data_IF_735325023582
#
_entry.id   IF_735325023582
#
_cell.length_a   1.000
_cell.length_b   1.000
_cell.length_c   1.000
_cell.angle_alpha   90.00
_cell.angle_beta   90.00
_cell.angle_gamma   90.00
#
_symmetry.space_group_name_H-M   'P 1'
#
loop_
_entity.id
_entity.type
_entity.pdbx_description
1 polymer ?
#
# COMPACT_ATOMS: atom_id res chain seq x y z
N UNK A 1 -6.19 -15.60 39.87
CA UNK A 1 -6.96 -15.64 38.63
C UNK A 1 -7.47 -13.67 38.62
N UNK A 2 -6.62 -13.30 37.77
CA UNK A 2 -6.22 -12.00 38.09
C UNK A 2 -6.86 -11.30 36.06
N UNK A 3 -7.99 -11.35 35.40
CA UNK A 3 -8.10 -10.64 34.57
C UNK A 3 -7.36 -9.60 34.33
N UNK A 4 -6.04 -10.16 33.39
CA UNK A 4 -5.89 -9.12 32.41
C UNK A 4 -6.38 -8.63 30.88
N UNK A 5 -6.87 -7.41 31.08
CA UNK A 5 -7.68 -7.18 29.68
C UNK A 5 -6.96 -6.61 28.82
N UNK A 6 -5.79 -7.16 27.69
CA UNK A 6 -5.00 -7.04 26.82
C UNK A 6 -5.52 -6.67 26.29
N UNK A 7 -5.43 -5.10 25.41
CA UNK A 7 -6.19 -4.83 23.97
C UNK A 7 -5.12 -5.87 22.86
N UNK A 8 -5.92 -5.70 22.26
CA UNK A 8 -5.85 -6.41 20.21
C UNK A 8 -4.78 -5.43 19.65
N UNK A 9 -4.20 -5.57 19.68
CA UNK A 9 -2.42 -5.09 18.96
C UNK A 9 -2.04 -6.48 17.98
N UNK A 10 -3.11 -6.95 17.11
CA UNK A 10 -2.12 -8.12 16.30
C UNK A 10 -1.75 -6.86 14.68
N UNK A 11 -0.20 -6.80 14.75
CA UNK A 11 0.42 -5.87 14.16
C UNK A 11 0.25 -6.84 12.64
N UNK A 12 -0.44 -6.35 11.54
CA UNK A 12 -0.38 -6.49 10.62
C UNK A 12 0.31 -5.41 9.69
N UNK A 13 1.22 -5.98 8.94
CA UNK A 13 2.05 -5.11 8.07
C UNK A 13 1.44 -3.60 7.75
N UNK A 14 1.42 -2.62 7.74
CA UNK A 14 0.82 -1.24 7.22
C UNK A 14 1.51 -1.47 5.74
N UNK A 15 1.77 -2.06 4.73
CA UNK A 15 2.10 -2.20 3.63
C UNK A 15 1.63 -3.27 3.16
N UNK A 16 0.39 -3.18 2.25
CA UNK A 16 -0.02 -4.23 1.47
C UNK A 16 0.90 -4.88 0.10
N UNK A 17 2.05 -3.88 0.09
CA UNK A 17 3.72 -4.66 -0.35
C UNK A 17 4.58 -5.32 -0.29
N UNK A 18 3.90 -5.65 1.24
CA UNK A 18 4.92 -6.97 2.20
C UNK A 18 4.52 -7.98 2.51
N UNK A 19 5.16 -9.05 2.44
CA UNK A 19 4.99 -10.19 2.82
C UNK A 19 5.82 -10.26 4.45
N UNK A 20 4.71 -10.75 5.16
CA UNK A 20 4.79 -10.63 6.90
C UNK A 20 5.58 -12.39 7.05
N UNK A 21 6.89 -12.82 6.91
CA UNK A 21 7.27 -14.16 6.75
C UNK A 21 7.28 -14.53 8.43
N UNK A 22 6.45 -15.46 9.13
CA UNK A 22 6.68 -15.76 10.53
C UNK A 22 7.03 -17.33 10.25
N UNK A 23 8.42 -17.33 10.83
CA UNK A 23 9.03 -18.88 10.54
C UNK A 23 9.12 -19.47 11.89
N UNK A 24 7.64 -20.14 11.55
CA UNK A 24 7.48 -21.43 12.50
C UNK A 24 5.73 -21.74 12.49
N UNK A 25 5.03 -22.55 12.50
CA UNK A 25 3.85 -23.30 13.26
C UNK A 25 3.68 -22.87 14.56
N UNK A 26 4.72 -22.93 15.61
CA UNK A 26 4.79 -22.57 16.63
C UNK A 26 3.93 -20.78 17.23
N UNK A 27 4.27 -20.15 16.15
CA UNK A 27 4.74 -18.51 16.27
C UNK A 27 3.38 -17.99 16.37
N UNK A 28 2.06 -18.78 16.48
CA UNK A 28 0.37 -17.38 16.31
C UNK A 28 0.73 -17.55 18.06
N UNK A 29 0.69 -18.34 18.89
CA UNK A 29 0.82 -18.46 20.75
C UNK A 29 2.40 -16.92 20.75
N UNK A 30 3.14 -17.65 20.12
CA UNK A 30 4.10 -16.42 19.98
C UNK A 30 4.45 -15.01 20.37
N UNK A 31 3.62 -14.63 18.54
CA UNK A 31 2.83 -13.54 18.16
C UNK A 31 2.07 -12.90 19.62
N UNK A 32 1.05 -13.55 20.26
CA UNK A 32 0.52 -12.74 21.06
C UNK A 32 1.19 -12.30 22.12
N UNK A 33 2.34 -12.63 22.26
CA UNK A 33 3.19 -12.64 23.58
C UNK A 33 4.28 -11.97 23.41
N UNK A 34 4.52 -11.12 21.83
CA UNK A 34 5.83 -10.16 22.04
C UNK A 34 7.25 -11.16 22.00
N UNK A 35 7.01 -12.21 21.59
CA UNK A 35 8.30 -12.93 21.49
C UNK A 35 9.20 -13.12 20.11
N UNK A 36 7.87 -12.86 18.92
CA UNK A 36 8.16 -13.16 17.10
C UNK A 36 8.81 -11.32 16.95
N UNK A 37 10.08 -11.55 16.26
CA UNK A 37 10.36 -10.53 15.63
C UNK A 37 10.06 -10.70 13.83
N UNK A 38 8.96 -9.36 13.83
CA UNK A 38 7.95 -9.10 12.58
C UNK A 38 9.35 -8.66 11.23
N UNK A 39 9.39 -9.82 10.56
CA UNK A 39 10.45 -9.56 9.26
C UNK A 39 9.26 -8.80 8.09
N UNK A 40 9.43 -7.64 8.00
CA UNK A 40 8.64 -6.86 7.01
C UNK A 40 9.93 -6.57 5.59
N UNK A 41 9.34 -8.22 4.81
CA UNK A 41 10.41 -8.22 3.36
C UNK A 41 9.20 -7.18 2.56
N UNK A 42 10.32 -6.58 1.93
CA UNK A 42 10.01 -5.75 0.44
C UNK A 42 10.89 -6.41 -0.77
N UNK A 43 9.86 -6.82 -2.11
CA UNK A 43 10.28 -7.51 -2.83
C UNK A 43 9.14 -7.23 -4.23
N UNK A 44 9.30 -7.54 -4.90
CA UNK A 44 8.57 -7.48 -6.53
C UNK A 44 9.04 -8.90 -7.33
N UNK A 45 7.98 -9.09 -8.25
CA UNK A 45 7.92 -10.33 -9.37
C UNK A 45 9.30 -9.92 -9.68
N UNK A 46 9.20 -9.04 -9.69
CA UNK A 46 11.00 -8.70 -10.79
C UNK A 46 12.03 -8.74 -10.31
N UNK A 47 11.91 -8.93 -8.66
CA UNK A 47 12.95 -8.95 -8.31
C UNK A 47 13.71 -10.23 -7.70
N UNK A 48 12.49 -11.11 -8.17
CA UNK A 48 12.86 -12.41 -8.06
C UNK A 48 13.56 -12.71 -6.26
N UNK A 49 14.19 -12.00 -5.51
CA UNK A 49 14.25 -11.94 -3.92
C UNK A 49 13.59 -10.90 -2.98
N UNK A 50 13.69 -11.47 -1.85
CA UNK A 50 13.69 -9.67 -1.21
C UNK A 50 14.83 -8.79 -1.13
N UNK A 51 14.81 -7.66 -1.39
CA UNK A 51 15.47 -6.60 -1.22
C UNK A 51 15.89 -5.74 0.05
N UNK A 52 14.83 -5.58 0.55
CA UNK A 52 15.12 -4.46 1.87
C UNK A 52 14.20 -5.21 3.05
N UNK A 53 15.05 -5.72 4.07
CA UNK A 53 14.14 -6.63 5.28
C UNK A 53 14.96 -6.81 6.31
N UNK A 54 14.53 -6.69 7.41
CA UNK A 54 15.37 -6.95 8.59
C UNK A 54 15.87 -8.36 9.06
N UNK A 55 16.95 -8.70 9.18
CA UNK A 55 17.62 -9.96 9.88
C UNK A 55 17.03 -10.10 10.91
N UNK A 56 16.25 -11.01 11.44
CA UNK A 56 15.71 -11.64 12.40
C UNK A 56 17.28 -11.70 13.75
N UNK A 57 17.07 -10.79 14.95
CA UNK A 57 17.74 -10.59 15.89
C UNK A 57 19.38 -9.48 15.86
N UNK A 58 18.90 -9.03 14.42
CA UNK A 58 20.38 -8.68 14.32
C UNK A 58 19.55 -6.98 13.92
N UNK A 59 18.82 -6.92 12.92
CA UNK A 59 18.48 -5.36 12.82
C UNK A 59 17.20 -5.35 13.71
N UNK A 60 17.65 -4.07 14.25
CA UNK A 60 16.19 -3.21 15.30
C UNK A 60 15.31 -2.98 14.29
N UNK A 61 14.15 -2.92 14.57
CA UNK A 61 12.66 -3.43 14.42
C UNK A 61 12.06 -1.80 14.23
N UNK A 62 11.87 -1.43 13.52
CA UNK A 62 10.87 -0.05 13.76
C UNK A 62 9.41 -0.17 13.18
N UNK A 63 8.37 -0.69 13.33
CA UNK A 63 6.60 -0.86 12.93
C UNK A 63 6.94 -0.13 11.94
N UNK A 64 6.76 -1.17 10.86
CA UNK A 64 5.99 0.10 9.44
C UNK A 64 7.55 -0.09 8.78
N UNK A 65 8.25 -0.03 8.50
CA UNK A 65 9.30 -0.35 8.35
C UNK A 65 10.09 -1.48 7.93
N UNK A 66 10.65 -1.52 6.64
CA UNK A 66 11.05 -3.00 5.94
C UNK A 66 12.95 -2.60 6.25
N UNK A 67 13.02 -1.92 6.91
CA UNK A 67 14.34 -1.50 7.52
C UNK A 67 15.74 -0.89 6.53
N UNK A 68 16.81 -2.38 6.01
CA UNK A 68 17.73 -2.00 5.91
C UNK A 68 17.79 -3.08 3.93
N UNK A 69 18.27 -2.29 3.46
CA UNK A 69 18.49 -3.30 2.08
C UNK A 69 19.72 -4.58 2.31
N UNK A 70 19.17 -4.88 1.88
CA UNK A 70 19.79 -6.99 1.95
C UNK A 70 21.14 -6.97 1.02
N UNK A 71 22.13 -7.83 1.26
CA UNK A 71 23.38 -7.97 1.08
C UNK A 71 23.52 -7.84 -0.71
N UNK A 72 24.28 -7.18 -1.24
CA UNK A 72 24.31 -6.85 -2.59
C UNK A 72 23.37 -5.86 -3.18
N UNK A 73 22.37 -5.29 -1.74
CA UNK A 73 21.66 -4.36 -2.44
C UNK A 73 22.02 -2.66 -2.25
N UNK A 74 22.10 -1.94 -3.43
CA UNK A 74 22.52 -0.71 -2.73
C UNK A 74 20.93 0.26 -3.21
N UNK A 75 20.70 0.91 -2.77
CA UNK A 75 19.33 1.68 -3.00
C UNK A 75 19.40 3.59 -3.17
N UNK A 76 18.78 4.19 -4.18
CA UNK A 76 18.56 5.15 -4.14
C UNK A 76 17.54 6.17 -4.24
N UNK A 77 17.74 7.21 -4.27
CA UNK A 77 16.05 7.90 -3.59
C UNK A 77 16.22 8.77 -5.10
N UNK A 78 15.24 9.30 -5.67
CA UNK A 78 15.19 11.00 -7.00
C UNK A 78 13.92 11.35 -6.63
N UNK A 79 14.02 12.39 -6.37
CA UNK A 79 13.14 13.24 -6.50
C UNK A 79 12.20 13.47 -7.80
N UNK A 80 10.67 13.11 -7.79
CA UNK A 80 9.98 13.13 -8.87
C UNK A 80 9.89 14.32 -9.48
N UNK A 81 10.05 15.58 -9.34
CA UNK A 81 9.85 16.61 -9.49
C UNK A 81 11.08 16.98 -10.69
N UNK A 82 12.16 17.04 -9.76
CA UNK A 82 13.50 17.59 -10.73
C UNK A 82 14.76 15.86 -10.97
N UNK A 83 13.97 14.95 -10.89
CA UNK A 83 14.68 13.99 -11.19
C UNK A 83 16.19 13.83 -10.85
N UNK A 84 16.73 14.28 -9.65
CA UNK A 84 18.21 14.27 -8.99
C UNK A 84 17.38 12.88 -7.90
N UNK A 85 19.25 12.89 -7.71
CA UNK A 85 19.50 11.94 -6.38
C UNK A 85 19.28 12.79 -5.12
N UNK A 86 18.65 12.15 -4.71
CA UNK A 86 18.57 12.80 -2.81
C UNK A 86 19.30 11.54 -1.67
N UNK A 87 20.20 12.82 -1.09
CA UNK A 87 20.95 12.07 -0.31
C UNK A 87 20.04 11.84 1.55
N UNK A 88 20.11 10.93 2.09
CA UNK A 88 19.24 10.50 3.04
C UNK A 88 19.68 11.54 4.43
N UNK A 89 19.10 12.16 5.26
CA UNK A 89 17.36 11.46 5.16
C UNK A 89 16.54 12.03 4.02
N UNK A 90 15.92 11.39 3.44
CA UNK A 90 14.80 11.87 1.94
C UNK A 90 13.42 11.04 1.76
N UNK A 91 13.08 11.88 0.86
CA UNK A 91 11.67 10.80 0.64
C UNK A 91 11.77 11.32 -0.94
N UNK A 92 11.35 10.07 -1.71
CA UNK A 92 11.36 10.06 -3.18
C UNK A 92 11.04 8.67 -3.91
N UNK A 93 11.21 8.49 -5.29
CA UNK A 93 11.06 7.29 -6.06
C UNK A 93 12.72 6.23 -6.03
N UNK A 94 12.10 4.92 -5.31
CA UNK A 94 13.02 4.34 -4.95
C UNK A 94 13.34 3.20 -5.77
N UNK A 95 15.16 3.69 -6.64
CA UNK A 95 15.93 2.96 -7.25
C UNK A 95 16.67 1.69 -6.92
N UNK A 96 17.28 0.95 -7.50
CA UNK A 96 18.49 0.29 -7.09
C UNK A 96 19.20 0.18 -7.94
N UNK A 97 20.71 0.70 -7.30
CA UNK A 97 21.93 1.04 -8.17
C UNK A 97 22.35 0.24 -9.54
N UNK A 98 22.49 -0.91 -8.88
CA UNK A 98 23.21 -2.21 -9.75
C UNK A 98 22.06 -3.30 -9.99
N UNK A 99 22.61 -4.85 -10.51
CA UNK A 99 22.10 -5.55 -10.77
C UNK A 99 22.27 -6.84 -9.51
N UNK A 100 21.38 -7.32 -9.55
CA UNK A 100 21.51 -8.33 -8.02
C UNK A 100 21.19 -9.98 -9.20
N UNK A 101 21.50 -11.07 -7.99
CA UNK A 101 21.25 -12.50 -8.90
C UNK A 101 20.19 -12.73 -9.15
N UNK A 102 18.72 -12.38 -8.53
CA UNK A 102 17.37 -12.44 -8.37
C UNK A 102 16.59 -11.87 -9.79
N UNK A 103 17.73 -11.18 -10.01
CA UNK A 103 16.61 -9.78 -11.33
C UNK A 103 16.19 -10.49 -12.61
N UNK A 104 14.72 -10.18 -12.55
CA UNK A 104 14.14 -10.31 -13.89
C UNK A 104 15.32 -10.18 -15.05
N UNK A 105 15.14 -11.08 -16.12
CA UNK A 105 15.77 -10.86 -17.57
C UNK A 105 15.44 -9.84 -18.56
N UNK A 106 13.90 -10.67 -18.65
CA UNK A 106 13.04 -9.84 -19.48
C UNK A 106 11.28 -9.94 -19.44
N UNK A 107 10.74 -9.46 -20.35
CA UNK A 107 9.10 -9.31 -20.47
C UNK A 107 9.44 -10.56 -21.40
N UNK A 108 8.47 -11.55 -21.31
CA UNK A 108 8.54 -12.60 -23.12
C UNK A 108 7.86 -11.87 -23.90
N UNK A 109 9.10 -12.11 -24.62
CA UNK A 109 8.74 -11.75 -26.45
C UNK A 109 8.66 -9.90 -26.28
N UNK A 110 8.91 -9.40 -25.15
CA UNK A 110 8.88 -7.65 -25.16
C UNK A 110 10.15 -7.27 -24.62
N UNK A 111 11.25 -7.49 -25.04
CA UNK A 111 12.70 -7.30 -23.93
C UNK A 111 12.59 -5.52 -24.20
N UNK A 112 11.61 -4.80 -25.18
CA UNK A 112 11.85 -3.31 -25.20
C UNK A 112 10.82 -2.72 -24.43
N UNK A 113 9.84 -3.66 -23.99
CA UNK A 113 9.13 -2.90 -22.85
C UNK A 113 9.57 -3.00 -21.67
N UNK A 114 10.07 -4.21 -21.23
CA UNK A 114 11.27 -4.49 -20.01
C UNK A 114 12.05 -3.21 -19.55
N UNK A 115 12.58 -3.16 -20.59
CA UNK A 115 13.75 -2.15 -20.70
C UNK A 115 13.13 -0.19 -20.60
N UNK A 116 12.04 -0.36 -21.15
CA UNK A 116 11.21 1.25 -20.89
C UNK A 116 10.25 0.82 -20.01
N UNK A 117 10.10 -0.11 -19.13
CA UNK A 117 9.14 0.05 -17.67
C UNK A 117 10.42 0.49 -16.17
N UNK A 118 11.61 -0.54 -16.86
CA UNK A 118 12.05 -0.77 -15.29
C UNK A 118 13.75 0.30 -15.69
N UNK A 119 14.28 0.67 -16.58
CA UNK A 119 15.45 1.50 -16.98
C UNK A 119 15.46 3.04 -17.64
N UNK A 120 15.00 3.25 -18.26
CA UNK A 120 14.76 4.37 -18.91
C UNK A 120 14.06 5.27 -18.00
N UNK A 121 13.61 5.68 -17.05
CA UNK A 121 12.36 6.90 -16.11
C UNK A 121 14.33 7.42 -15.79
N UNK A 122 15.24 6.58 -14.71
CA UNK A 122 16.64 7.16 -14.39
C UNK A 122 17.21 5.87 -14.86
N UNK A 123 18.41 6.28 -15.75
CA UNK A 123 18.60 5.61 -16.59
C UNK A 123 20.26 5.25 -15.66
N UNK A 124 20.51 3.99 -16.20
CA UNK A 124 21.80 3.23 -14.91
C UNK A 124 21.21 2.99 -13.89
N UNK A 125 19.84 3.25 -13.70
CA UNK A 125 18.92 2.22 -12.15
C UNK A 125 18.03 1.76 -12.89
N UNK A 126 17.68 0.70 -11.80
CA UNK A 126 16.29 -0.24 -11.49
C UNK A 126 15.14 0.55 -10.76
N UNK A 127 14.53 1.10 -11.46
CA UNK A 127 13.25 2.34 -11.21
C UNK A 127 12.08 0.63 -10.63
N UNK A 128 11.97 0.77 -9.36
CA UNK A 128 11.02 -0.36 -8.40
C UNK A 128 9.30 0.37 -9.08
N UNK A 129 9.15 1.66 -9.60
CA UNK A 129 7.60 1.85 -9.32
C UNK A 129 7.12 2.65 -7.93
N UNK A 130 8.11 2.02 -6.80
CA UNK A 130 7.89 2.56 -5.31
C UNK A 130 8.21 3.62 -5.10
N UNK A 131 7.40 4.83 -4.32
CA UNK A 131 8.16 5.57 -3.53
C UNK A 131 8.39 5.11 -2.14
N UNK A 132 9.74 5.87 -1.65
CA UNK A 132 9.70 5.48 -0.31
C UNK A 132 10.57 6.74 0.49
N UNK A 133 10.72 6.31 1.80
CA UNK A 133 11.11 7.63 2.87
C UNK A 133 12.64 6.52 3.53
N UNK A 134 13.15 7.55 3.06
CA UNK A 134 14.76 7.12 4.14
C UNK A 134 15.22 7.90 5.51
N UNK A 135 15.29 7.32 6.78
CA UNK A 135 15.26 8.05 7.71
C UNK A 135 17.10 8.60 8.34
N UNK A 136 16.89 8.91 9.30
CA UNK A 136 18.47 9.26 9.71
C UNK A 136 19.66 8.25 9.97
N UNK A 137 18.85 7.11 10.37
CA UNK A 137 19.01 6.01 9.98
C UNK A 137 19.12 4.95 9.07
N UNK A 138 19.12 5.45 8.11
CA UNK A 138 19.00 4.69 6.82
C UNK A 138 17.90 3.65 6.94
N UNK A 139 17.12 3.78 7.69
CA UNK A 139 15.88 3.01 7.44
C UNK A 139 14.99 3.21 6.30
N UNK A 140 14.16 1.96 5.72
CA UNK A 140 13.36 2.24 4.82
C UNK A 140 11.83 2.13 5.34
N UNK A 141 10.98 3.10 4.44
CA UNK A 141 9.67 2.86 4.52
C UNK A 141 9.10 3.32 3.15
N UNK A 142 8.32 2.11 2.70
CA UNK A 142 7.64 1.84 1.29
C UNK A 142 6.42 2.67 1.49
N UNK A 143 6.28 4.03 0.97
CA UNK A 143 5.02 4.77 1.06
C UNK A 143 3.97 3.92 -0.38
N UNK A 144 4.32 3.00 -1.01
CA UNK A 144 3.28 2.50 -1.92
C UNK A 144 3.94 2.91 -3.41
N UNK A 145 3.22 2.75 -4.17
CA UNK A 145 3.68 2.60 -5.62
C UNK A 145 3.28 4.05 -6.05
N UNK A 146 4.16 4.78 -7.08
CA UNK A 146 4.11 5.89 -7.03
C UNK A 146 3.19 6.55 -7.99
N UNK A 147 2.40 6.23 -8.96
CA UNK A 147 1.72 5.38 -9.48
C UNK A 147 0.26 5.91 -9.10
N UNK A 148 0.20 5.22 -7.59
CA UNK A 148 -1.29 5.12 -6.68
C UNK A 148 -0.87 6.74 -5.89
N UNK A 149 0.05 7.39 -5.91
CA UNK A 149 -0.01 8.60 -5.05
C UNK A 149 -0.82 10.09 -5.62
N UNK A 150 -1.79 10.16 -5.13
CA UNK A 150 -3.21 11.27 -5.46
C UNK A 150 -2.60 12.71 -5.48
N UNK A 151 -3.03 13.28 -6.31
CA UNK A 151 -2.74 14.78 -6.21
C UNK A 151 -3.99 15.68 -6.14
N UNK A 152 -4.07 16.00 -4.90
CA UNK A 152 -5.16 16.33 -4.39
C UNK A 152 -4.75 17.92 -3.95
N UNK A 153 -5.43 18.94 -4.37
CA UNK A 153 -5.39 20.64 -4.23
C UNK A 153 -4.13 20.90 -3.96
N UNK A 154 -2.86 20.24 -5.10
CA UNK A 154 -1.72 20.41 -5.64
C UNK A 154 -0.78 19.72 -3.94
N UNK A 155 -1.38 18.96 -3.38
CA UNK A 155 -1.20 18.11 -2.20
C UNK A 155 -0.68 16.30 -2.67
N UNK A 156 0.58 16.33 -2.39
CA UNK A 156 1.26 14.82 -2.90
C UNK A 156 0.07 13.91 -1.96
N UNK A 157 -0.16 12.78 -1.67
CA UNK A 157 -1.04 12.05 -1.03
C UNK A 157 -0.39 10.45 -1.07
N UNK A 158 0.15 9.62 -0.53
CA UNK A 158 0.31 8.44 -0.41
C UNK A 158 -1.27 7.73 0.13
N UNK A 159 -1.43 6.63 -0.89
CA UNK A 159 -2.76 5.67 -0.61
C UNK A 159 -2.40 4.93 0.43
N UNK A 160 -1.05 4.71 0.53
CA UNK A 160 -0.78 3.63 1.88
C UNK A 160 -0.71 4.10 3.37
N UNK A 161 -0.51 5.61 3.29
CA UNK A 161 -0.93 6.19 4.61
C UNK A 161 -2.22 6.56 4.94
N UNK A 162 -2.78 6.85 3.89
CA UNK A 162 -4.57 7.25 4.39
C UNK A 162 -5.64 5.51 4.37
N UNK A 163 -4.82 4.80 3.52
CA UNK A 163 -5.04 3.15 4.02
C UNK A 163 -4.85 2.85 5.72
N UNK A 164 -3.85 3.21 6.04
CA UNK A 164 -3.35 3.18 7.34
C UNK A 164 -3.76 3.42 8.06
N UNK A 165 -4.25 4.79 8.40
CA UNK A 165 -4.86 5.91 9.29
C UNK A 165 -6.29 5.25 9.25
N UNK A 166 -7.19 4.92 8.42
CA UNK A 166 -8.35 4.12 8.80
C UNK A 166 -8.55 2.91 8.94
N UNK A 167 -7.41 2.05 8.33
CA UNK A 167 -7.51 0.47 9.77
C UNK A 167 -6.51 0.29 10.61
N UNK A 168 -5.98 1.93 11.36
CA UNK A 168 -6.03 2.07 12.71
C UNK A 168 -7.41 2.29 13.84
N UNK A 169 -8.42 1.99 12.83
CA UNK A 169 -9.71 2.51 13.58
C UNK A 169 -10.33 1.33 13.92
N UNK A 170 -11.03 1.25 15.43
CA UNK A 170 -11.05 -0.34 16.38
C UNK A 170 -12.23 -1.23 14.95
N UNK A 171 -12.87 -0.63 14.39
CA UNK A 171 -14.13 -1.20 13.62
C UNK A 171 -13.69 -1.32 11.83
N UNK A 172 -12.56 -1.03 12.03
CA UNK A 172 -12.19 -1.14 9.98
C UNK A 172 -11.41 -2.48 10.00
N UNK A 173 -11.82 -3.29 9.10
CA UNK A 173 -10.55 -4.53 8.87
C UNK A 173 -9.79 -4.39 7.72
N UNK A 174 -10.21 -3.71 6.77
CA UNK A 174 -8.94 -3.54 5.70
C UNK A 174 -9.52 -2.13 5.11
N UNK A 175 -8.80 -1.62 4.24
CA UNK A 175 -9.04 -0.36 3.53
C UNK A 175 -8.73 -0.24 2.13
N UNK A 176 -8.77 0.18 1.19
CA UNK A 176 -8.63 1.01 0.00
C UNK A 176 -8.29 1.81 -0.82
N UNK A 177 -7.42 2.81 -0.92
CA UNK A 177 -8.01 4.23 -1.31
C UNK A 177 -7.29 4.22 -2.93
N UNK A 178 -8.41 5.06 -3.63
CA UNK A 178 -8.09 5.52 -4.98
C UNK A 178 -8.69 6.58 -5.30
N UNK A 179 -7.64 7.71 -6.40
CA UNK A 179 -8.39 9.15 -6.78
C UNK A 179 -9.45 8.74 -7.69
N UNK A 180 -10.01 9.93 -7.98
CA UNK A 180 -11.33 9.86 -8.56
C UNK A 180 -11.31 11.63 -9.63
N UNK A 181 -11.21 11.87 -10.46
CA UNK A 181 -11.76 13.13 -11.61
C UNK A 181 -12.66 13.86 -10.36
N UNK A 182 -12.13 15.00 -9.50
CA UNK A 182 -13.32 15.99 -9.34
C UNK A 182 -12.70 17.36 -9.67
N UNK A 183 -14.35 17.66 -10.14
CA UNK A 183 -14.05 19.18 -11.03
C UNK A 183 -13.22 20.70 -10.18
N UNK A 184 -12.84 20.31 -9.16
CA UNK A 184 -12.83 21.47 -8.01
C UNK A 184 -11.44 20.98 -7.77
N UNK A 185 -11.14 20.03 -7.27
CA UNK A 185 -9.82 19.69 -6.75
C UNK A 185 -9.03 18.65 -7.67
N UNK A 186 -9.17 18.98 -8.67
CA UNK A 186 -8.56 18.11 -9.93
C UNK A 186 -8.54 16.46 -9.95
N UNK A 187 -8.02 15.98 -8.39
CA UNK A 187 -8.41 14.97 -8.07
C UNK A 187 -9.17 14.54 -6.49
N UNK A 188 -10.37 14.09 -6.18
CA UNK A 188 -10.76 13.41 -4.91
C UNK A 188 -10.89 11.90 -4.56
N UNK A 189 -10.31 11.92 -3.49
CA UNK A 189 -10.10 10.91 -2.30
C UNK A 189 -10.85 9.77 -2.13
N UNK A 190 -11.44 9.02 -2.72
CA UNK A 190 -12.13 7.85 -2.52
C UNK A 190 -11.80 6.61 -2.03
N UNK A 191 -12.55 6.29 -0.50
CA UNK A 191 -11.65 5.07 0.44
C UNK A 191 -13.21 4.07 0.38
N UNK A 192 -11.85 2.99 -0.03
CA UNK A 192 -13.37 1.68 -0.26
C UNK A 192 -12.73 0.82 1.59
N UNK A 193 -13.80 1.14 2.60
CA UNK A 193 -13.60 0.26 3.76
C UNK A 193 -14.00 -0.99 4.07
N UNK A 194 -14.34 -2.09 4.33
CA UNK A 194 -14.01 -3.39 4.97
C UNK A 194 -14.22 -3.05 6.62
N UNK A 195 -15.84 -3.16 7.03
CA UNK A 195 -15.62 -3.11 8.51
C UNK A 195 -14.97 -4.56 9.08
N UNK A 196 -14.89 -4.29 10.37
CA UNK A 196 -14.97 -6.06 11.08
C UNK A 196 -16.62 -6.74 11.37
N UNK A 197 -16.28 -7.91 11.33
CA UNK A 197 -17.64 -8.85 11.67
C UNK A 197 -18.45 -7.67 13.02
N UNK A 198 -19.90 -7.86 12.54
CA UNK A 198 -20.43 -7.65 13.32
C UNK A 198 -20.85 -5.97 13.98
N UNK A 199 -19.79 -5.40 13.34
CA UNK A 199 -20.13 -3.70 12.95
C UNK A 199 -20.63 -3.45 12.17
N UNK A 200 -22.22 -2.81 12.68
CA UNK A 200 -22.93 -1.45 11.22
C UNK A 200 -22.38 -0.92 10.99
N UNK A 201 -22.71 -0.51 9.79
CA UNK A 201 -22.54 0.54 8.37
C UNK A 201 -23.97 1.87 8.84
N UNK A 202 -22.75 2.46 9.68
CA UNK A 202 -23.93 3.92 9.63
C UNK A 202 -23.17 5.40 9.66
N UNK A 203 -24.29 6.29 8.83
CA UNK A 203 -23.30 8.00 8.56
C UNK A 203 -22.88 8.27 9.85
N UNK A 204 -22.76 7.82 10.99
CA UNK A 204 -22.00 8.23 11.96
C UNK A 204 -20.53 7.74 11.80
N UNK A 205 -20.45 6.57 11.61
CA UNK A 205 -19.31 5.76 11.06
C UNK A 205 -18.17 6.12 10.27
N UNK A 206 -19.44 6.82 9.32
CA UNK A 206 -18.30 7.33 7.88
C UNK A 206 -17.84 8.83 8.38
N UNK A 207 -18.98 9.63 9.51
CA UNK A 207 -18.31 11.18 9.79
C UNK A 207 -16.93 10.59 10.80
N UNK A 208 -17.17 10.02 11.64
CA UNK A 208 -15.93 9.42 12.42
C UNK A 208 -14.33 8.63 11.95
N UNK A 209 -14.93 8.31 11.16
CA UNK A 209 -14.04 7.49 9.82
C UNK A 209 -12.49 8.62 9.06
N UNK A 210 -13.74 9.33 8.86
CA UNK A 210 -13.24 10.75 8.16
C UNK A 210 -12.42 12.00 9.44
N UNK A 211 -13.01 11.65 10.37
CA UNK A 211 -12.55 12.48 11.43
C UNK A 211 -10.86 11.72 12.25
N UNK A 212 -11.32 10.55 11.96
CA UNK A 212 -9.93 9.66 12.37
C UNK A 212 -8.65 10.26 11.62
N UNK A 213 -8.69 9.92 10.25
CA UNK A 213 -8.02 10.13 9.08
C UNK A 213 -7.40 11.68 9.49
N UNK A 214 -8.20 12.36 9.13
CA UNK A 214 -7.82 13.72 9.49
C UNK A 214 -6.84 14.28 10.78
N UNK A 215 -7.58 13.25 12.15
CA UNK A 215 -6.44 13.25 13.26
C UNK A 215 -5.10 12.78 13.29
N UNK A 216 -5.21 11.76 12.36
CA UNK A 216 -3.56 10.60 12.04
C UNK A 216 -2.97 11.44 11.17
N UNK A 217 -3.40 12.07 10.08
CA UNK A 217 -2.76 12.70 9.28
C UNK A 217 -2.53 13.73 8.91
N UNK A 218 -3.51 14.69 9.25
CA UNK A 218 -3.88 16.24 8.97
C UNK A 218 -4.95 16.72 8.12
N UNK A 219 -4.76 17.92 8.64
CA UNK A 219 -6.61 18.56 7.99
C UNK A 219 -6.48 18.87 6.35
N UNK A 220 -5.26 18.55 5.85
CA UNK A 220 -5.23 18.56 4.17
C UNK A 220 -5.55 17.21 3.69
N UNK A 221 -5.48 16.63 4.61
CA UNK A 221 -5.85 15.08 4.20
C UNK A 221 -7.32 14.53 4.67
N UNK A 222 -8.42 14.71 3.88
CA UNK A 222 -9.46 14.89 4.02
C UNK A 222 -10.13 13.45 2.98
N UNK A 223 -10.43 12.26 3.33
CA UNK A 223 -11.51 11.13 2.53
C UNK A 223 -12.96 12.32 2.35
N UNK A 224 -13.16 12.15 0.94
CA UNK A 224 -14.12 12.41 0.10
C UNK A 224 -15.73 11.74 -0.15
N UNK A 225 -14.84 10.38 0.09
CA UNK A 225 -16.21 9.06 -0.22
C UNK A 225 -15.59 7.86 0.74
N UNK A 226 -16.29 7.60 1.37
CA UNK A 226 -16.24 6.36 2.85
C UNK A 226 -17.30 5.59 1.72
N UNK A 227 -17.04 4.62 1.70
CA UNK A 227 -17.53 3.70 1.11
C UNK A 227 -17.64 2.05 1.64
N UNK A 228 -18.67 1.64 2.36
CA UNK A 228 -18.17 0.57 2.90
C UNK A 228 -18.33 -0.47 1.88
N UNK A 229 -17.51 -1.45 1.89
CA UNK A 229 -17.41 -2.49 1.03
C UNK A 229 -17.75 -3.73 1.98
N UNK A 230 -17.94 -5.18 1.67
CA UNK A 230 -18.48 -6.26 1.81
C UNK A 230 -16.85 -6.92 1.88
N UNK A 231 -15.78 -6.92 0.80
CA UNK A 231 -14.99 -6.88 0.75
C UNK A 231 -13.91 -6.36 -0.70
N UNK A 232 -12.48 -6.26 -0.13
CA UNK A 232 -11.78 -5.58 -1.60
C UNK A 232 -11.55 -6.78 -2.59
N UNK A 233 -11.81 -6.10 -3.97
CA UNK A 233 -11.26 -6.83 -4.87
C UNK A 233 -9.88 -7.54 -4.58
N UNK A 234 -9.46 -8.98 -4.22
CA UNK A 234 -8.02 -9.43 -3.96
C UNK A 234 -7.78 -10.38 -4.96
N UNK A 235 -6.43 -10.60 -5.14
CA UNK A 235 -5.86 -12.27 -6.03
C UNK A 235 -5.91 -13.06 -5.01
N UNK A 236 -5.53 -14.09 -5.04
CA UNK A 236 -4.82 -14.96 -4.69
C UNK A 236 -3.99 -14.87 -3.62
N UNK A 237 -3.38 -13.94 -4.26
CA UNK A 237 -1.41 -13.59 -3.14
C UNK A 237 -2.23 -12.53 -2.24
N UNK A 238 -3.36 -12.25 -1.86
CA UNK A 238 -3.60 -11.29 -1.36
C UNK A 238 -3.46 -9.86 -1.84
N UNK A 239 -3.62 -9.50 -2.65
CA UNK A 239 -3.21 -7.88 -3.81
C UNK A 239 -4.57 -7.35 -3.62
N UNK A 240 -4.62 -6.25 -3.33
CA UNK A 240 -5.94 -5.64 -3.84
C UNK A 240 -5.63 -4.91 -5.21
N UNK A 241 -7.04 -5.54 -6.29
CA UNK A 241 -6.57 -4.85 -7.38
C UNK A 241 -7.37 -3.39 -7.57
N UNK A 242 -6.60 -2.47 -7.39
CA UNK A 242 -6.61 -0.94 -6.97
C UNK A 242 -7.51 -0.64 -9.00
N UNK A 243 -7.06 -1.26 -9.93
CA UNK A 243 -7.37 -1.11 -11.15
C UNK A 243 -8.68 -1.36 -11.31
N UNK A 244 -9.50 -2.01 -11.10
CA UNK A 244 -10.89 -2.28 -10.88
C UNK A 244 -11.43 -1.25 -10.06
N UNK A 245 -11.22 -1.06 -8.43
CA UNK A 245 -11.75 -0.06 -7.78
C UNK A 245 -11.70 1.57 -8.66
N UNK A 246 -10.78 1.72 -9.43
CA UNK A 246 -10.43 2.71 -10.00
C UNK A 246 -12.03 2.90 -11.19
N UNK A 247 -12.05 2.01 -11.88
CA UNK A 247 -12.74 1.01 -12.54
C UNK A 247 -14.35 1.74 -12.30
N UNK A 248 -14.51 1.17 -10.95
CA UNK A 248 -15.67 1.06 -10.41
C UNK A 248 -15.93 2.88 -10.08
N UNK A 249 -15.06 3.48 -9.87
CA UNK A 249 -15.33 5.17 -9.02
C UNK A 249 -15.48 6.25 -10.72
N UNK A 250 -14.69 5.65 -11.75
CA UNK A 250 -14.69 6.20 -13.21
C UNK A 250 -16.22 5.71 -13.66
N UNK A 251 -16.50 6.55 -14.83
CA UNK A 251 -17.81 6.18 -15.27
C UNK A 251 -17.66 4.90 -16.65
N UNK A 252 -16.31 4.07 -16.15
CA UNK A 252 -16.03 3.02 -17.31
C UNK A 252 -16.04 1.50 -16.66
N UNK A 253 -17.66 1.16 -16.00
CA UNK A 253 -17.86 0.16 -15.80
C UNK A 253 -17.96 -1.30 -16.50
N UNK A 254 -18.04 -1.13 -17.87
CA UNK A 254 -17.90 -2.08 -18.99
C UNK A 254 -16.65 -2.71 -19.49
N UNK A 255 -15.52 -2.12 -19.06
CA UNK A 255 -14.02 -2.29 -19.66
C UNK A 255 -13.85 -2.82 -18.04
N UNK A 256 -14.14 -3.39 -17.42
CA UNK A 256 -13.29 -3.83 -16.23
C UNK A 256 -11.69 -4.80 -16.13
N UNK A 257 -11.67 -5.06 -17.48
CA UNK A 257 -10.22 -5.85 -18.06
C UNK A 257 -10.52 -7.33 -17.55
N UNK A 258 -9.81 -8.24 -17.14
CA UNK A 258 -9.72 -9.50 -17.06
C UNK A 258 -9.27 -9.48 -14.97
N UNK A 259 -10.87 -10.36 -14.83
CA UNK A 259 -11.04 -10.54 -13.30
C UNK A 259 -11.03 -11.91 -12.59
N UNK A 260 -10.55 -12.37 -13.79
CA UNK A 260 -10.60 -14.23 -13.65
C UNK A 260 -9.46 -14.63 -12.61
N UNK A 261 -8.42 -13.81 -11.95
CA UNK A 261 -6.98 -14.03 -11.24
C UNK A 261 -8.00 -13.72 -9.48
N UNK A 262 -9.03 -12.84 -9.70
CA UNK A 262 -10.11 -12.88 -8.28
C UNK A 262 -10.07 -14.13 -7.28
N UNK A 263 -9.76 -13.67 -5.92
CA UNK A 263 -11.05 -14.82 -4.99
C UNK A 263 -12.19 -14.74 -5.36
N UNK A 264 -12.69 -13.96 -5.49
CA UNK A 264 -14.27 -13.59 -5.46
C UNK A 264 -14.26 -12.49 -6.59
N UNK A 265 -15.09 -13.04 -7.80
CA UNK A 265 -15.45 -11.74 -9.02
C UNK A 265 -16.41 -11.05 -8.45
N UNK A 266 -17.42 -11.78 -7.19
CA UNK A 266 -18.77 -11.07 -7.29
C UNK A 266 -18.69 -10.20 -6.03
N UNK A 267 -17.91 -9.82 -5.75
CA UNK A 267 -17.26 -8.36 -5.04
C UNK A 267 -17.57 -6.93 -5.46
N UNK A 268 -17.22 -7.57 -6.76
CA UNK A 268 -16.96 -6.25 -8.12
C UNK A 268 -18.45 -5.76 -8.44
N UNK A 269 -19.28 -6.39 -8.10
CA UNK A 269 -20.90 -6.45 -8.59
C UNK A 269 -21.92 -5.90 -7.33
N UNK A 270 -21.09 -6.20 -6.31
CA UNK A 270 -21.59 -5.54 -4.71
C UNK A 270 -21.16 -4.33 -4.94
N UNK A 271 -20.01 -4.02 -5.40
CA UNK A 271 -19.40 -2.87 -5.30
C UNK A 271 -19.53 -1.98 -5.93
N UNK A 272 -20.07 -2.16 -7.25
CA UNK A 272 -20.62 -1.30 -8.15
C UNK A 272 -22.24 -1.22 -7.73
N UNK A 273 -22.88 -1.85 -6.97
CA UNK A 273 -24.50 -1.28 -6.37
C UNK A 273 -24.30 -0.54 -5.39
N UNK A 274 -23.20 -0.50 -4.37
CA UNK A 274 -23.02 -0.08 -3.32
C UNK A 274 -22.49 1.45 -3.49
N UNK A 275 -21.87 1.18 -4.87
CA UNK A 275 -21.33 2.52 -5.39
C UNK A 275 -22.40 4.02 -5.24
N UNK A 276 -22.25 4.67 -4.42
CA UNK A 276 -22.84 6.22 -4.70
C UNK A 276 -22.52 7.13 -5.63
N UNK A 277 -23.26 6.54 -7.19
CA UNK A 277 -22.99 7.35 -8.16
C UNK A 277 -23.23 8.93 -7.84
N UNK A 278 -22.43 9.52 -8.27
CA UNK A 278 -22.84 10.97 -8.32
C UNK A 278 -23.46 11.00 -9.84
N UNK A 279 -25.05 11.30 -9.13
CA UNK A 279 -25.48 11.65 -10.27
C UNK A 279 -24.71 12.81 -11.30
N UNK A 280 -24.78 12.68 -12.79
CA UNK A 280 -24.00 13.85 -13.92
C UNK A 280 -24.95 14.89 -13.85
N UNK A 281 -24.32 16.03 -13.06
CA UNK A 281 -25.16 17.08 -13.18
C UNK A 281 -25.12 17.85 -14.85
#
# INVERSE_FOLDING_TARGET
MSNVNVNENIFISKNQYSAILVLSLDNLVNLRRNRCPIVDTWFQTETGSLLITPISNVTELKPGSVTLPFFGITTQIFDKATGNQLPPPCTGELCICDSWPGQARSIYGDHKRFVDVYFTRYPGFYFTGDGCEIDENGYHWITGRVDDVLIISGHNIGTAEVESALVLHPTVSEAAVVGYPDPIKNQGMYCFVTLKKDVIETDELKKELVRSVRETIGAHVIPDVIHFAPNLPTTRSGKIMRRILRKIVEPDIDNLGDISTLIDPTVVVELIKKCPRTKPS
#
